data_IF_667957784332
#
_entry.id   IF_667957784332
#
_cell.length_a   1.000
_cell.length_b   1.000
_cell.length_c   1.000
_cell.angle_alpha   90.00
_cell.angle_beta   90.00
_cell.angle_gamma   90.00
#
_symmetry.space_group_name_H-M   'P 1'
#
loop_
_entity.id
_entity.type
_entity.pdbx_description
1 polymer ?
#
# COMPACT_ATOMS: atom_id res chain seq x y z
N UNK A 1 -19.12 14.33 -2.97
CA UNK A 1 -18.23 13.23 -3.49
C UNK A 1 -16.96 14.41 -3.48
N UNK A 2 -15.97 14.64 -2.86
CA UNK A 2 -14.90 15.48 -3.06
C UNK A 2 -13.77 15.33 -4.52
N UNK A 3 -13.67 15.84 -5.29
CA UNK A 3 -12.64 15.70 -6.46
C UNK A 3 -11.75 15.44 -5.92
N UNK A 4 -10.86 14.36 -6.21
CA UNK A 4 -9.45 14.00 -5.82
C UNK A 4 -8.75 14.67 -6.88
N UNK A 5 -9.05 15.69 -7.72
CA UNK A 5 -8.48 16.40 -8.33
C UNK A 5 -7.61 17.54 -8.16
N UNK A 6 -8.22 18.15 -6.92
CA UNK A 6 -7.68 19.41 -6.25
C UNK A 6 -6.59 19.51 -5.46
N UNK A 7 -6.03 18.23 -5.19
CA UNK A 7 -4.74 18.31 -4.57
C UNK A 7 -3.47 18.03 -4.87
N UNK A 8 -2.46 18.07 -4.85
CA UNK A 8 -1.08 17.65 -5.38
C UNK A 8 -0.87 16.54 -4.91
N UNK A 9 -1.25 15.91 -3.46
CA UNK A 9 -1.17 14.82 -2.83
C UNK A 9 -2.14 13.49 -4.19
N UNK A 10 -3.06 13.90 -4.40
CA UNK A 10 -4.43 12.74 -5.33
C UNK A 10 -3.29 12.34 -6.37
N UNK A 11 -2.33 13.04 -7.18
CA UNK A 11 -1.45 12.48 -8.15
C UNK A 11 -0.23 11.96 -7.56
N UNK A 12 0.29 12.24 -6.31
CA UNK A 12 1.57 11.41 -5.96
C UNK A 12 0.81 9.92 -5.24
N UNK A 13 -0.55 9.86 -4.63
CA UNK A 13 -1.06 9.20 -4.40
C UNK A 13 -1.46 7.83 -5.59
N UNK A 14 -2.02 8.46 -6.75
CA UNK A 14 -2.14 7.47 -7.90
C UNK A 14 -0.83 6.88 -8.33
N UNK A 15 0.56 7.56 -8.06
CA UNK A 15 1.98 7.34 -8.92
C UNK A 15 2.68 6.09 -7.70
N UNK A 16 2.47 6.40 -6.49
CA UNK A 16 2.57 5.53 -5.41
C UNK A 16 1.85 4.33 -6.08
N UNK A 17 0.75 4.41 -5.96
CA UNK A 17 -0.38 2.85 -6.12
C UNK A 17 0.18 2.19 -7.35
N UNK A 18 0.70 2.65 -8.71
CA UNK A 18 1.12 2.39 -9.48
C UNK A 18 2.85 1.67 -9.02
N UNK A 19 3.03 2.27 -8.90
CA UNK A 19 4.55 1.62 -8.61
C UNK A 19 4.61 0.37 -7.42
N UNK A 20 3.76 1.06 -6.31
CA UNK A 20 3.09 -0.39 -5.40
C UNK A 20 2.93 -1.69 -6.15
N UNK A 21 2.01 -1.35 -6.95
CA UNK A 21 1.21 -2.62 -8.07
C UNK A 21 1.83 -3.25 -8.61
N UNK A 22 3.34 -2.37 -9.73
CA UNK A 22 4.35 -2.77 -9.80
C UNK A 22 5.24 -4.10 -9.15
N UNK A 23 5.35 -3.18 -8.09
CA UNK A 23 6.26 -4.32 -7.18
C UNK A 23 5.95 -5.40 -6.88
N UNK A 24 4.31 -5.50 -6.51
CA UNK A 24 3.78 -6.40 -6.24
C UNK A 24 3.42 -7.67 -7.64
N UNK A 25 3.30 -7.28 -8.44
CA UNK A 25 2.89 -8.54 -9.52
C UNK A 25 4.82 -8.52 -10.22
N UNK A 26 5.55 -7.77 -9.75
CA UNK A 26 7.24 -8.76 -10.32
C UNK A 26 7.55 -9.90 -8.89
N UNK A 27 6.93 -9.77 -8.02
CA UNK A 27 7.13 -10.82 -6.58
C UNK A 27 5.73 -11.78 -7.33
N UNK A 28 5.81 -13.06 -8.03
CA UNK A 28 4.64 -13.53 -7.83
C UNK A 28 4.73 -14.58 -6.89
N UNK A 29 3.39 -14.95 -6.78
CA UNK A 29 2.72 -16.17 -5.11
C UNK A 29 2.10 -15.19 -4.28
N UNK A 30 1.79 -16.11 -3.32
CA UNK A 30 1.11 -15.19 -2.21
C UNK A 30 2.16 -14.92 -1.05
N UNK A 31 1.91 -13.55 -1.32
CA UNK A 31 2.68 -12.34 -0.27
C UNK A 31 1.89 -12.47 1.05
N UNK A 32 2.97 -11.79 2.15
CA UNK A 32 2.49 -10.80 3.31
C UNK A 32 2.98 -9.47 3.11
N UNK A 33 2.69 -8.38 2.99
CA UNK A 33 3.27 -7.14 3.34
C UNK A 33 3.49 -6.60 4.36
N UNK A 34 4.90 -6.55 5.05
CA UNK A 34 4.99 -5.89 6.41
C UNK A 34 5.80 -4.44 6.37
N UNK A 35 4.65 -3.80 7.15
CA UNK A 35 5.06 -2.36 7.29
C UNK A 35 5.32 -2.22 8.20
N UNK A 36 6.09 -0.34 8.96
CA UNK A 36 5.99 -0.09 9.59
C UNK A 36 4.64 0.64 10.23
N UNK A 37 4.46 0.42 11.52
CA UNK A 37 2.90 0.34 11.99
C UNK A 37 2.64 2.24 11.66
N UNK A 38 3.60 3.14 12.01
CA UNK A 38 3.17 4.73 11.66
C UNK A 38 2.97 4.93 9.90
N UNK A 39 3.36 3.96 9.03
CA UNK A 39 2.99 3.94 7.55
C UNK A 39 1.33 3.17 6.79
N UNK A 40 1.04 2.64 8.23
CA UNK A 40 -0.15 2.04 7.85
C UNK A 40 -1.00 3.09 7.42
N UNK A 41 -1.44 4.18 8.34
CA UNK A 41 -2.39 4.94 7.80
C UNK A 41 -2.31 5.81 6.32
N UNK A 42 -1.06 6.01 5.86
CA UNK A 42 -0.71 6.38 4.62
C UNK A 42 -0.83 5.60 3.78
N UNK A 43 -0.64 4.28 4.10
CA UNK A 43 -0.89 3.01 2.78
C UNK A 43 -2.30 2.90 2.72
N UNK A 44 -3.27 2.42 3.47
CA UNK A 44 -4.77 2.17 3.43
C UNK A 44 -5.34 3.82 2.44
N UNK A 45 -5.07 4.88 2.60
CA UNK A 45 -5.14 5.79 1.67
C UNK A 45 -4.31 5.47 0.37
N UNK A 46 -3.58 4.47 -0.06
CA UNK A 46 -2.81 4.62 -1.24
C UNK A 46 -3.20 3.23 -1.58
N UNK A 47 -3.69 2.60 -1.26
CA UNK A 47 -3.89 0.71 -1.64
C UNK A 47 -4.75 0.27 -0.23
N UNK A 48 -6.12 0.04 -0.76
CA UNK A 48 -7.11 -1.14 0.01
C UNK A 48 -6.88 -2.89 -0.09
N UNK A 49 -7.03 -2.76 0.69
CA UNK A 49 -6.73 -4.78 1.07
C UNK A 49 -7.22 -5.20 -0.45
N UNK A 50 -8.69 -4.99 -0.50
CA UNK A 50 -8.73 -5.97 -2.02
C UNK A 50 -7.94 -5.10 -2.84
N UNK A 51 -7.18 -4.30 -3.22
CA UNK A 51 -6.19 -4.28 -4.41
C UNK A 51 -5.21 -4.97 -4.38
N UNK A 52 -4.80 -4.89 -2.69
CA UNK A 52 -3.69 -6.04 -2.76
C UNK A 52 -3.92 -7.17 -2.36
N UNK A 53 -5.18 -7.48 -2.28
CA UNK A 53 -5.43 -9.64 -2.55
C UNK A 53 -5.39 -9.51 -3.81
N UNK A 54 -5.85 -8.40 -4.85
CA UNK A 54 -5.48 -8.76 -6.82
C UNK A 54 -4.54 -9.48 -7.04
N UNK A 55 -3.27 -8.77 -5.76
CA UNK A 55 -2.09 -8.97 -6.33
C UNK A 55 -1.16 -10.37 -5.60
N UNK A 56 -2.24 -11.02 -5.42
CA UNK A 56 -1.79 -12.21 -4.20
C UNK A 56 -1.35 -11.67 -3.01
N UNK A 57 -1.60 -10.41 -2.57
CA UNK A 57 -0.84 -10.20 -0.92
C UNK A 57 -2.40 -10.27 0.13
N UNK A 58 -2.10 -11.38 0.82
CA UNK A 58 -3.15 -11.61 1.92
C UNK A 58 -3.40 -10.76 3.01
N UNK A 59 -2.07 -10.38 3.31
CA UNK A 59 -2.21 -9.94 4.38
C UNK A 59 -0.99 -8.62 4.76
N UNK A 60 -1.35 -7.58 6.04
CA UNK A 60 -0.53 -6.47 5.95
C UNK A 60 -0.34 -6.81 7.24
N UNK A 61 1.20 -6.63 7.87
CA UNK A 61 1.59 -6.98 9.05
C UNK A 61 2.60 -5.84 9.54
N UNK A 62 1.80 -5.33 10.95
CA UNK A 62 2.57 -3.89 10.76
C UNK A 62 4.37 -4.60 12.12
N UNK A 63 5.21 -4.27 11.27
CA UNK A 63 6.43 -4.29 11.80
C UNK A 63 6.34 -4.21 13.18
N UNK A 64 6.83 -4.50 14.26
CA UNK A 64 7.44 -4.23 15.28
C UNK A 64 8.34 -4.73 15.44
N UNK A 65 9.47 -3.33 15.28
CA UNK A 65 10.68 -3.05 15.87
C UNK A 65 11.02 -2.92 17.28
N UNK A 66 11.38 -4.25 17.84
CA UNK A 66 12.11 -4.59 19.02
C UNK A 66 13.00 -3.71 19.56
N UNK A 67 12.86 -1.85 20.02
CA UNK A 67 13.98 -1.20 19.66
C UNK A 67 14.53 -2.02 21.11
N UNK A 68 15.82 -1.97 20.99
CA UNK A 68 16.87 -2.91 22.32
C UNK A 68 16.88 -1.70 22.20
#
# INVERSE_FOLDING_TARGET
MTDLCEQPLGLLSEVTRRELVHLLESLPGNKDLIVDASLLRPLDRIASMSLLQKHECQRVIPLRLEST
#
